data_IF_455894391869
#
_entry.id   IF_455894391869
#
_cell.length_a   1.000
_cell.length_b   1.000
_cell.length_c   1.000
_cell.angle_alpha   90.00
_cell.angle_beta   90.00
_cell.angle_gamma   90.00
#
_symmetry.space_group_name_H-M   'P 1'
#
loop_
_entity.id
_entity.type
_entity.pdbx_description
1 polymer ?
#
# COMPACT_ATOMS: atom_id res chain seq x y z
N UNK A 1 43.65 58.15 15.33
CA UNK A 1 42.84 58.72 14.37
C UNK A 1 41.72 57.10 15.08
N UNK A 2 40.54 57.25 15.72
CA UNK A 2 40.13 56.13 16.66
C UNK A 2 38.67 56.24 15.67
N UNK A 3 39.29 55.24 15.05
CA UNK A 3 37.33 55.05 13.99
C UNK A 3 36.59 54.31 14.63
N UNK A 4 35.04 55.43 15.55
CA UNK A 4 33.94 55.10 16.24
C UNK A 4 33.31 54.20 15.53
N UNK A 5 33.33 52.83 15.46
CA UNK A 5 31.94 52.12 15.05
C UNK A 5 31.00 52.00 16.13
N UNK A 6 30.02 52.76 16.07
CA UNK A 6 28.93 52.78 16.81
C UNK A 6 27.42 53.40 16.09
N UNK A 7 27.77 52.37 14.61
CA UNK A 7 27.02 52.50 13.61
C UNK A 7 25.64 51.45 14.36
N UNK A 8 24.66 51.46 14.58
CA UNK A 8 23.50 50.46 14.88
C UNK A 8 23.23 49.95 13.56
N UNK A 9 23.94 48.57 13.35
CA UNK A 9 23.54 47.86 12.41
C UNK A 9 21.99 46.95 12.49
N UNK A 10 20.86 47.56 12.00
CA UNK A 10 19.60 47.25 12.28
C UNK A 10 19.16 46.34 10.90
N UNK A 11 19.74 44.98 11.48
CA UNK A 11 19.40 43.90 11.06
C UNK A 11 17.61 43.76 10.69
N UNK A 12 17.14 43.80 9.20
CA UNK A 12 15.34 43.86 9.37
C UNK A 12 15.66 42.43 8.82
N UNK A 13 15.24 41.78 9.86
CA UNK A 13 14.87 39.96 9.14
C UNK A 13 13.36 40.19 8.92
N UNK A 14 13.61 40.48 7.25
CA UNK A 14 12.15 40.45 6.50
C UNK A 14 11.91 39.30 6.59
N UNK A 15 10.87 38.36 7.95
CA UNK A 15 10.64 37.41 7.46
C UNK A 15 9.45 37.64 6.34
N UNK A 16 9.64 37.59 5.13
CA UNK A 16 9.05 37.09 4.01
C UNK A 16 8.86 35.39 4.35
N UNK A 17 7.29 34.97 4.53
CA UNK A 17 7.18 33.63 5.56
C UNK A 17 7.55 32.86 3.95
N UNK A 18 8.50 32.20 3.73
CA UNK A 18 8.54 31.05 2.95
C UNK A 18 8.02 30.29 3.60
N UNK A 19 6.37 29.93 4.03
CA UNK A 19 5.66 29.11 4.11
C UNK A 19 6.14 27.71 2.55
N UNK A 20 6.86 27.00 2.96
CA UNK A 20 7.32 25.90 2.23
C UNK A 20 6.10 24.81 1.81
N UNK A 21 5.03 24.83 1.46
CA UNK A 21 3.99 23.75 1.78
C UNK A 21 4.97 22.52 1.62
N UNK A 22 4.59 21.93 2.49
CA UNK A 22 5.61 20.41 3.20
C UNK A 22 4.85 19.80 1.68
N UNK A 23 6.01 18.68 0.97
CA UNK A 23 5.85 18.28 0.35
C UNK A 23 4.97 17.18 -0.19
N UNK A 24 4.09 16.63 -0.98
CA UNK A 24 3.29 15.92 -1.22
C UNK A 24 3.99 14.59 -0.83
N UNK A 25 3.13 13.33 -0.14
CA UNK A 25 3.94 12.50 0.36
C UNK A 25 3.01 11.49 0.39
N UNK A 26 2.93 10.19 -0.16
CA UNK A 26 2.20 9.55 0.33
C UNK A 26 2.91 8.18 1.28
N UNK A 27 2.14 7.73 2.31
CA UNK A 27 2.66 6.77 3.01
C UNK A 27 1.91 5.51 3.03
N UNK A 28 2.05 4.12 2.89
CA UNK A 28 1.48 2.86 2.68
C UNK A 28 1.31 2.42 4.07
N UNK A 29 0.49 1.99 4.98
CA UNK A 29 0.51 1.83 6.38
C UNK A 29 0.26 0.09 6.83
N UNK A 30 -1.14 -0.33 5.38
CA UNK A 30 -1.43 -1.37 5.47
C UNK A 30 -2.13 -2.14 4.13
N UNK A 31 -2.17 -3.04 3.56
CA UNK A 31 -0.96 -4.46 3.98
C UNK A 31 0.43 -3.58 3.84
N UNK A 32 1.74 -3.75 4.18
CA UNK A 32 2.65 -3.43 4.21
C UNK A 32 3.51 -4.09 4.23
N UNK A 33 3.21 -5.92 3.84
CA UNK A 33 4.25 -7.05 4.25
C UNK A 33 4.15 -8.05 5.13
N UNK A 34 4.44 -8.74 4.74
CA UNK A 34 4.31 -10.47 5.47
C UNK A 34 2.99 -10.98 6.14
N UNK A 35 2.03 -9.56 6.04
CA UNK A 35 0.02 -10.40 6.09
C UNK A 35 0.19 -11.60 4.75
N UNK A 36 -0.99 -12.50 5.55
CA UNK A 36 -1.63 -13.09 4.53
C UNK A 36 -3.39 -13.03 4.46
N UNK A 37 -3.43 -12.12 3.57
CA UNK A 37 -4.85 -11.58 3.11
C UNK A 37 -5.62 -12.63 2.12
N UNK A 38 -7.02 -13.49 3.32
CA UNK A 38 -7.94 -14.09 2.57
C UNK A 38 -8.30 -13.54 1.08
N UNK A 39 -8.33 -13.87 -0.11
CA UNK A 39 -9.09 -13.36 -0.82
C UNK A 39 -10.47 -13.51 -0.83
N UNK A 40 -11.20 -13.44 -0.36
CA UNK A 40 -12.95 -13.81 -0.57
C UNK A 40 -13.44 -12.57 1.14
N UNK A 41 -12.46 -12.17 1.42
CA UNK A 41 -12.48 -11.35 2.56
C UNK A 41 -12.28 -10.11 2.52
N UNK A 42 -12.99 -9.47 3.12
CA UNK A 42 -12.55 -7.71 3.22
C UNK A 42 -11.85 -7.21 3.51
N UNK A 43 -10.71 -6.01 3.13
CA UNK A 43 -9.44 -5.82 4.09
C UNK A 43 -9.44 -4.31 3.59
N UNK A 44 -8.72 -3.57 4.94
CA UNK A 44 -9.03 -2.22 4.82
C UNK A 44 -7.36 -1.82 4.11
N UNK A 45 -6.99 -1.27 3.21
CA UNK A 45 -5.65 -0.96 2.96
C UNK A 45 -5.93 0.70 3.22
N UNK A 46 -4.69 0.87 3.69
CA UNK A 46 -5.15 2.00 4.93
C UNK A 46 -3.32 2.70 4.47
N UNK A 47 -3.39 4.14 4.19
CA UNK A 47 -2.33 5.32 3.85
C UNK A 47 -2.41 6.19 4.72
N UNK A 48 -1.45 7.05 4.75
CA UNK A 48 -1.02 8.65 5.34
C UNK A 48 -0.79 9.67 3.88
N UNK A 49 -1.52 10.72 3.96
CA UNK A 49 -0.69 11.57 3.02
C UNK A 49 -0.61 12.61 3.39
N UNK A 50 0.57 13.41 2.81
CA UNK A 50 0.92 14.28 3.60
C UNK A 50 1.01 15.62 2.32
N UNK A 51 1.14 16.55 2.32
CA UNK A 51 0.33 18.13 1.46
C UNK A 51 -0.57 17.56 0.88
N UNK A 52 -0.92 17.95 -0.62
CA UNK A 52 -1.76 18.37 -1.31
C UNK A 52 -1.99 17.31 -2.36
N UNK A 53 -2.83 16.12 -2.02
CA UNK A 53 -3.28 15.32 -2.79
C UNK A 53 -4.79 14.66 -2.59
N UNK A 54 -5.78 15.71 -3.77
CA UNK A 54 -6.89 14.91 -3.82
C UNK A 54 -7.64 13.42 -3.93
N UNK A 55 -6.76 13.05 -4.80
CA UNK A 55 -7.30 11.36 -5.09
C UNK A 55 -6.16 10.62 -5.32
N UNK A 56 -6.63 9.24 -5.48
CA UNK A 56 -5.49 8.68 -5.51
C UNK A 56 -6.04 6.76 -6.44
N UNK A 57 -5.44 6.32 -6.98
CA UNK A 57 -5.24 5.11 -7.55
C UNK A 57 -4.70 3.97 -7.12
N UNK A 58 -5.38 2.93 -6.58
CA UNK A 58 -4.91 1.83 -6.17
C UNK A 58 -4.39 0.93 -6.95
N UNK A 59 -3.56 0.30 -7.17
CA UNK A 59 -3.44 -1.16 -8.05
C UNK A 59 -2.28 -2.45 -6.86
N UNK A 60 -2.83 -3.12 -7.67
CA UNK A 60 -1.78 -4.76 -6.83
C UNK A 60 -0.74 -4.76 -8.24
N UNK A 61 0.73 -5.64 -7.68
CA UNK A 61 1.42 -6.05 -8.27
C UNK A 61 1.38 -7.80 -8.10
N UNK A 62 1.68 -8.96 -8.90
CA UNK A 62 2.19 -10.16 -8.39
C UNK A 62 3.26 -10.42 -9.37
N UNK A 63 4.37 -10.69 -8.39
CA UNK A 63 5.55 -11.05 -8.91
C UNK A 63 6.82 -10.58 -8.30
N UNK A 64 8.11 -10.80 -8.61
CA UNK A 64 9.10 -9.98 -8.26
C UNK A 64 9.28 -8.72 -8.54
N UNK A 65 10.48 -7.70 -8.21
CA UNK A 65 10.50 -6.54 -8.45
C UNK A 65 9.84 -5.67 -9.43
N UNK A 66 8.11 -5.24 -8.78
CA UNK A 66 7.39 -4.26 -9.02
C UNK A 66 8.51 -3.13 -8.84
N UNK A 67 8.26 -2.27 -10.08
CA UNK A 67 8.82 -0.86 -9.99
C UNK A 67 7.56 0.06 -10.15
N UNK A 68 7.87 0.82 -8.83
CA UNK A 68 6.86 1.62 -8.06
C UNK A 68 6.72 2.91 -9.06
N UNK A 69 7.50 2.85 -10.04
CA UNK A 69 7.32 4.54 -10.95
C UNK A 69 6.93 3.97 -12.20
N UNK A 70 6.96 2.77 -12.94
CA UNK A 70 6.32 2.43 -13.79
C UNK A 70 4.77 1.64 -13.98
N UNK A 71 3.28 1.72 -14.84
CA UNK A 71 2.17 1.49 -14.55
C UNK A 71 2.47 -0.05 -15.36
N UNK A 72 3.47 -0.59 -15.74
CA UNK A 72 3.39 -2.05 -16.63
C UNK A 72 3.51 -3.02 -15.17
N UNK A 73 2.57 -4.02 -15.32
CA UNK A 73 2.48 -5.05 -14.45
C UNK A 73 1.37 -4.86 -13.23
N UNK A 74 1.11 -3.34 -12.88
CA UNK A 74 0.21 -2.92 -12.28
C UNK A 74 -1.40 -3.33 -12.40
N UNK A 75 -1.97 -4.01 -11.75
CA UNK A 75 -3.53 -4.40 -11.70
C UNK A 75 -3.90 -3.32 -11.30
N UNK A 76 -5.16 -2.50 -11.87
CA UNK A 76 -5.69 -1.48 -11.04
C UNK A 76 -7.14 -2.53 -10.13
N UNK A 77 -6.91 -2.05 -8.36
CA UNK A 77 -8.11 -2.16 -7.91
C UNK A 77 -8.71 -1.19 -8.08
N UNK A 78 -8.67 0.17 -8.04
CA UNK A 78 -9.43 1.32 -7.41
C UNK A 78 -8.91 2.47 -8.25
N UNK A 79 -10.01 3.25 -9.11
CA UNK A 79 -9.45 4.77 -9.56
C UNK A 79 -10.15 5.85 -8.72
N UNK A 80 -9.48 6.87 -9.04
CA UNK A 80 -10.09 8.17 -8.37
C UNK A 80 -10.79 8.27 -7.42
N UNK A 81 -9.98 7.81 -6.14
CA UNK A 81 -10.73 7.29 -4.66
C UNK A 81 -10.10 9.09 -4.45
N UNK A 82 -11.30 9.23 -3.60
CA UNK A 82 -11.21 10.41 -2.98
C UNK A 82 -9.69 10.42 -1.45
N UNK A 83 -9.41 10.84 -1.49
CA UNK A 83 -8.62 11.50 -0.92
C UNK A 83 -7.72 12.72 0.11
N UNK A 84 -7.73 12.86 1.21
CA UNK A 84 -7.72 13.73 2.43
C UNK A 84 -5.82 13.69 3.36
N UNK A 85 -5.40 14.79 3.60
CA UNK A 85 -4.29 15.04 4.09
C UNK A 85 -4.93 14.56 5.32
N UNK A 86 -3.83 13.62 5.53
CA UNK A 86 -3.65 13.04 6.97
C UNK A 86 -3.80 11.20 6.62
N UNK A 87 -4.55 10.58 7.89
CA UNK A 87 -5.10 9.50 7.40
C UNK A 87 -5.94 8.49 6.23
N UNK A 88 -6.00 7.72 5.61
CA UNK A 88 -6.80 7.53 4.71
C UNK A 88 -6.72 6.43 4.41
N UNK A 89 -8.27 5.46 4.41
CA UNK A 89 -8.63 4.21 4.05
C UNK A 89 -9.61 3.36 3.16
N UNK A 90 -9.21 2.55 2.79
CA UNK A 90 -10.99 1.89 1.30
C UNK A 90 -10.37 0.63 1.33
N UNK A 91 -12.05 -0.26 1.58
CA UNK A 91 -12.06 -1.39 1.75
C UNK A 91 -11.74 -2.61 0.63
N UNK A 92 -11.22 -3.23 0.25
CA UNK A 92 -10.93 -4.32 -0.73
C UNK A 92 -11.19 -5.48 -0.36
N UNK A 93 -12.11 -6.14 -1.76
CA UNK A 93 -12.25 -7.56 -1.28
C UNK A 93 -11.39 -8.26 -2.53
N UNK A 94 -10.33 -8.80 -2.36
CA UNK A 94 -8.78 -9.31 -3.35
C UNK A 94 -9.86 -9.56 -4.70
N UNK A 95 -10.92 -10.84 -4.26
CA UNK A 95 -11.58 -11.59 -5.01
C UNK A 95 -12.45 -10.80 -6.39
N UNK A 96 -12.59 -9.46 -6.27
CA UNK A 96 -13.53 -8.83 -6.93
C UNK A 96 -12.71 -7.93 -8.07
N UNK A 97 -11.22 -7.71 -7.71
CA UNK A 97 -10.24 -8.17 -9.00
C UNK A 97 -9.90 -8.56 -9.63
N UNK A 98 -9.53 -8.28 -11.09
CA UNK A 98 -8.96 -8.84 -12.29
C UNK A 98 -7.69 -9.74 -11.65
N UNK A 99 -7.75 -11.00 -12.81
CA UNK A 99 -6.69 -11.34 -12.21
C UNK A 99 -6.45 -12.18 -10.72
N UNK A 100 -6.60 -11.75 -9.61
CA UNK A 100 -6.78 -12.46 -8.55
C UNK A 100 -7.06 -13.84 -8.45
N UNK A 101 -8.40 -13.97 -8.86
CA UNK A 101 -9.01 -15.09 -8.61
C UNK A 101 -8.45 -16.73 -9.98
N UNK A 102 -7.37 -16.47 -10.33
CA UNK A 102 -6.57 -16.72 -11.50
C UNK A 102 -5.26 -16.90 -11.57
N UNK A 103 -4.46 -16.28 -10.38
CA UNK A 103 -3.36 -15.74 -9.64
C UNK A 103 -2.88 -17.48 -9.51
N UNK A 104 -1.33 -17.42 -10.25
CA UNK A 104 -0.61 -18.27 -10.10
C UNK A 104 -0.35 -18.38 -9.15
N UNK A 105 -0.29 -19.79 -8.24
CA UNK A 105 0.24 -20.69 -6.83
C UNK A 105 1.45 -19.53 -6.67
N UNK A 106 3.25 -19.71 -7.46
CA UNK A 106 3.94 -19.36 -7.18
C UNK A 106 3.94 -17.24 -7.14
N UNK A 107 2.91 -16.81 -7.34
CA UNK A 107 2.99 -15.66 -7.05
C UNK A 107 2.26 -15.20 -5.84
N UNK A 108 1.24 -15.89 -5.16
CA UNK A 108 0.58 -15.65 -4.34
C UNK A 108 1.31 -15.04 -3.25
N UNK A 109 2.45 -15.45 -2.59
CA UNK A 109 3.20 -14.58 -1.69
C UNK A 109 4.00 -14.06 -2.25
N UNK A 110 4.24 -13.02 -3.17
CA UNK A 110 4.53 -12.07 -3.75
C UNK A 110 3.56 -10.96 -4.86
N UNK A 111 2.85 -10.56 -3.89
CA UNK A 111 1.99 -9.23 -4.05
C UNK A 111 2.16 -7.74 -2.97
N UNK A 112 2.80 -7.02 -4.18
CA UNK A 112 2.18 -5.65 -3.24
C UNK A 112 1.53 -4.72 -3.82
N UNK A 113 1.16 -3.85 -3.20
CA UNK A 113 0.06 -2.43 -3.47
C UNK A 113 0.92 -1.10 -3.38
N UNK A 114 -0.30 -1.15 -4.59
CA UNK A 114 0.34 0.85 -4.79
C UNK A 114 -0.34 1.91 -4.50
N UNK A 115 -0.37 2.83 -3.89
CA UNK A 115 -1.00 3.83 -3.97
C UNK A 115 -0.45 4.85 -4.64
N UNK A 116 -1.46 5.55 -5.50
CA UNK A 116 -0.26 6.87 -6.75
C UNK A 116 -1.46 7.76 -6.82
N UNK A 117 -0.74 9.29 -6.82
CA UNK A 117 -1.45 10.43 -6.86
C UNK A 117 -2.37 10.36 -8.30
N UNK A 118 -3.57 10.69 -8.62
CA UNK A 118 -4.09 10.98 -9.58
C UNK A 118 -3.05 11.65 -11.28
N UNK A 119 -2.40 12.63 -10.59
CA UNK A 119 -1.76 13.57 -11.67
C UNK A 119 -0.23 12.69 -12.00
N UNK A 120 0.04 11.84 -11.18
CA UNK A 120 1.18 10.75 -11.17
C UNK A 120 2.17 11.05 -10.29
N UNK A 121 2.73 12.21 -9.50
CA UNK A 121 3.45 12.46 -9.13
C UNK A 121 4.45 12.18 -7.91
N UNK A 122 2.99 11.84 -7.18
CA UNK A 122 3.48 11.38 -5.96
C UNK A 122 2.59 9.59 -5.90
N UNK A 123 3.81 8.63 -5.18
CA UNK A 123 2.95 7.65 -5.23
C UNK A 123 3.93 6.78 -4.02
N UNK A 124 3.66 5.62 -3.13
CA UNK A 124 4.17 4.30 -2.13
C UNK A 124 3.68 3.28 -2.63
N UNK A 125 4.36 2.10 -2.42
CA UNK A 125 4.23 0.61 -2.49
C UNK A 125 4.28 0.07 -1.49
N UNK A 126 3.65 -0.88 -1.07
CA UNK A 126 4.22 -2.07 0.49
C UNK A 126 5.09 -2.01 0.28
N UNK A 127 5.74 -1.93 1.88
CA UNK A 127 7.31 -1.79 2.55
C UNK A 127 7.75 -3.24 1.35
N UNK A 128 7.37 -4.34 1.98
CA UNK A 128 7.64 -5.39 1.73
C UNK A 128 6.46 -6.15 0.92
N UNK A 129 6.14 -7.72 0.01
CA UNK A 129 5.39 -8.97 -0.38
C UNK A 129 4.42 -8.93 0.83
N UNK A 130 3.08 -9.11 0.24
CA UNK A 130 1.90 -10.18 1.21
C UNK A 130 1.71 -11.09 0.60
N UNK A 131 0.79 -12.16 0.89
CA UNK A 131 0.48 -13.28 0.50
C UNK A 131 -1.14 -13.11 0.27
N UNK A 132 -1.78 -13.15 -1.26
CA UNK A 132 -3.04 -13.94 -1.07
C UNK A 132 -3.48 -15.15 -1.39
N UNK A 133 -4.07 -15.18 0.56
CA UNK A 133 -4.64 -17.03 0.41
C UNK A 133 -5.97 -17.48 -0.46
N UNK A 134 -5.97 -18.36 -1.08
CA UNK A 134 -6.97 -18.97 -2.03
C UNK A 134 -7.81 -19.95 -1.32
N UNK A 135 -7.21 -20.44 0.31
CA UNK A 135 -7.62 -21.49 0.91
C UNK A 135 -9.44 -20.66 1.27
N UNK A 136 -10.68 -21.17 1.05
CA UNK A 136 -11.68 -20.87 1.31
C UNK A 136 -11.44 -21.45 2.91
N UNK A 137 -11.64 -20.89 3.60
CA UNK A 137 -10.96 -21.67 5.04
C UNK A 137 -12.17 -22.21 5.75
N UNK A 138 -11.77 -23.68 5.21
CA UNK A 138 -12.25 -24.94 5.80
C UNK A 138 -10.92 -25.55 6.54
N UNK A 139 -11.18 -24.95 7.17
CA UNK A 139 -10.34 -25.93 8.36
C UNK A 139 -11.16 -27.05 8.48
N UNK A 140 -10.28 -28.33 7.75
CA UNK A 140 -10.85 -29.55 7.58
C UNK A 140 -10.35 -30.14 9.29
N UNK A 141 -11.64 -29.98 9.85
CA UNK A 141 -11.68 -30.60 11.34
C UNK A 141 -10.93 -31.58 11.43
N UNK A 142 -10.13 -31.76 12.72
CA UNK A 142 -9.09 -32.68 12.56
C UNK A 142 -9.97 -34.31 12.52
N UNK A 143 -11.38 -33.92 12.89
CA UNK A 143 -11.56 -35.44 12.81
C UNK A 143 -11.89 -35.86 11.04
N UNK A 144 -11.79 -35.22 10.30
CA UNK A 144 -11.97 -35.74 8.97
C UNK A 144 -10.42 -36.23 8.58
N UNK A 145 -9.40 -35.55 8.88
CA UNK A 145 -8.03 -36.07 8.55
C UNK A 145 -7.79 -36.93 9.28
N UNK A 146 -9.00 -37.50 10.31
CA UNK A 146 -8.13 -39.33 11.42
C UNK A 146 -9.23 -39.78 10.13
N UNK A 147 -10.25 -39.63 9.68
CA UNK A 147 -11.13 -40.70 8.60
C UNK A 147 -10.18 -41.26 7.65
N UNK A 148 -9.40 -40.10 6.97
CA UNK A 148 -8.50 -40.81 5.73
C UNK A 148 -7.55 -41.91 6.05
N UNK A 149 -7.12 -41.73 7.70
CA UNK A 149 -5.95 -42.89 7.90
C UNK A 149 -6.55 -44.29 9.13
N UNK A 150 -7.64 -44.03 8.48
CA UNK A 150 -8.38 -45.28 9.21
C UNK A 150 -8.50 -46.69 8.00
N UNK A 151 -8.25 -46.29 7.30
CA UNK A 151 -8.46 -47.96 6.50
C UNK A 151 -7.29 -48.52 5.13
N UNK A 152 -6.42 -48.77 5.00
CA UNK A 152 -5.54 -49.05 5.04
C UNK A 152 -5.68 -50.74 4.50
N UNK A 153 -6.18 -51.55 5.44
CA UNK A 153 -6.57 -52.79 5.43
C UNK A 153 -7.52 -53.49 6.09
N UNK A 154 -8.48 -53.90 5.41
CA UNK A 154 -9.61 -54.76 5.36
C UNK A 154 -9.23 -55.74 4.34
N UNK A 155 -8.90 -57.29 4.52
CA UNK A 155 -8.88 -57.83 3.92
C UNK A 155 -9.99 -58.59 4.21
#
# INVERSE_FOLDING_TARGET
DYIDINSNITFKLSSTGMTSAAPDEIVIKYPNGNQTLNKDKEVTIQWKTFGTVDKVDLAYYAGTDPDVNQDEGWTEIAKDVENVKGDNAYNWTPSSTTGINSMATALRDSVRIRVKSTDGKTRDMSGWYFTISHSSGKIQSVSEIVKIRKNPYKQ
#
